data_IF_449937524492
#
_entry.id   IF_449937524492
#
_cell.length_a   1.000
_cell.length_b   1.000
_cell.length_c   1.000
_cell.angle_alpha   90.00
_cell.angle_beta   90.00
_cell.angle_gamma   90.00
#
_symmetry.space_group_name_H-M   'P 1'
#
loop_
_entity.id
_entity.type
_entity.pdbx_description
1 polymer ?
#
# COMPACT_ATOMS: atom_id res chain seq x y z
N UNK A 1 -43.53 -24.10 10.60
CA UNK A 1 -42.08 -24.15 11.38
C UNK A 1 -41.37 -23.98 10.10
N UNK A 2 -41.43 -25.37 9.00
CA UNK A 2 -40.76 -25.42 7.68
C UNK A 2 -40.77 -24.15 6.78
N UNK A 3 -41.74 -23.82 6.56
CA UNK A 3 -41.48 -22.56 5.33
C UNK A 3 -40.59 -21.35 6.57
N UNK A 4 -41.23 -20.65 7.51
CA UNK A 4 -40.40 -19.84 8.22
C UNK A 4 -38.51 -20.32 8.21
N UNK A 5 -38.33 -21.52 8.36
CA UNK A 5 -37.10 -22.14 8.19
C UNK A 5 -35.59 -22.14 6.84
N UNK A 6 -37.12 -22.32 6.30
CA UNK A 6 -36.58 -22.15 4.98
C UNK A 6 -36.24 -20.70 4.55
N UNK A 7 -36.79 -19.90 4.34
CA UNK A 7 -36.79 -18.48 4.38
C UNK A 7 -35.54 -17.61 5.75
N UNK A 8 -35.43 -18.67 6.51
CA UNK A 8 -34.26 -17.91 7.17
C UNK A 8 -33.09 -18.45 6.70
N UNK A 9 -32.82 -19.71 6.34
CA UNK A 9 -31.86 -20.63 6.03
C UNK A 9 -31.69 -19.75 4.19
N UNK A 10 -32.70 -19.19 3.58
CA UNK A 10 -32.50 -18.73 2.14
C UNK A 10 -31.49 -17.25 2.62
N UNK A 11 -32.27 -16.68 3.28
CA UNK A 11 -32.18 -15.25 3.56
C UNK A 11 -30.45 -15.17 4.12
N UNK A 12 -30.08 -16.13 4.79
CA UNK A 12 -28.66 -16.13 5.69
C UNK A 12 -27.51 -16.50 4.62
N UNK A 13 -28.34 -17.21 3.98
CA UNK A 13 -26.88 -17.40 2.91
C UNK A 13 -26.82 -16.06 1.73
N UNK A 14 -27.73 -15.57 1.56
CA UNK A 14 -28.35 -14.02 0.51
C UNK A 14 -26.99 -13.51 0.95
N UNK A 15 -26.80 -13.10 2.22
CA UNK A 15 -26.33 -12.17 3.22
C UNK A 15 -24.40 -12.33 3.05
N UNK A 16 -24.06 -13.61 2.26
CA UNK A 16 -22.77 -13.90 2.57
C UNK A 16 -22.49 -13.58 1.41
N UNK A 17 -21.22 -13.05 1.37
CA UNK A 17 -20.34 -12.47 0.47
C UNK A 17 -19.93 -11.13 -0.25
N UNK A 18 -19.94 -9.85 0.99
CA UNK A 18 -19.29 -8.80 0.18
C UNK A 18 -18.02 -9.20 0.78
N UNK A 19 -17.29 -8.42 -0.80
CA UNK A 19 -15.89 -8.76 -0.67
C UNK A 19 -15.09 -7.43 -0.84
N UNK A 20 -14.72 -6.30 -0.11
CA UNK A 20 -13.54 -4.97 -0.51
C UNK A 20 -12.68 -5.48 -1.15
N UNK A 21 -12.34 -4.86 -2.26
CA UNK A 21 -11.14 -5.08 -3.16
C UNK A 21 -10.02 -3.92 -2.55
N UNK A 22 -10.34 -2.71 -2.53
CA UNK A 22 -9.58 -1.48 -2.27
C UNK A 22 -9.34 -1.65 -1.05
N UNK A 23 -8.26 -1.13 -0.19
CA UNK A 23 -7.75 -0.73 0.85
C UNK A 23 -5.90 -0.20 1.06
N UNK A 24 -5.70 0.21 2.06
CA UNK A 24 -4.80 0.34 3.11
C UNK A 24 -3.90 -0.28 3.61
N UNK A 25 -3.19 -1.34 3.26
CA UNK A 25 -2.87 -2.82 3.68
C UNK A 25 -1.59 -2.76 4.87
N UNK A 26 -1.21 -2.99 6.17
CA UNK A 26 -0.59 -3.44 6.65
C UNK A 26 0.86 -4.35 6.44
N UNK A 27 1.87 -4.07 5.96
CA UNK A 27 2.95 -4.48 5.55
C UNK A 27 3.16 -6.08 5.88
N UNK A 28 3.08 -5.80 7.58
CA UNK A 28 3.24 -7.09 8.22
C UNK A 28 2.34 -8.25 8.28
N UNK A 29 1.44 -7.56 7.89
CA UNK A 29 -0.06 -8.94 7.50
C UNK A 29 -0.30 -9.07 6.14
N UNK A 30 0.45 -8.43 5.09
CA UNK A 30 0.13 -9.37 3.62
C UNK A 30 0.84 -10.12 3.35
N UNK A 31 1.29 -11.46 4.16
CA UNK A 31 1.51 -12.57 4.08
C UNK A 31 0.57 -13.57 4.91
N UNK A 32 0.05 -12.84 6.18
CA UNK A 32 -1.72 -13.10 6.59
C UNK A 32 -2.38 -13.56 5.80
N UNK A 33 -2.93 -12.65 5.24
CA UNK A 33 -3.81 -12.11 4.37
C UNK A 33 -3.57 -12.86 3.05
N UNK A 34 -4.20 -14.28 2.72
CA UNK A 34 -4.13 -15.28 1.56
C UNK A 34 -4.61 -14.39 0.21
N UNK A 35 -5.73 -13.50 0.78
CA UNK A 35 -6.88 -12.59 -0.56
C UNK A 35 -5.74 -11.75 -0.62
N UNK A 36 -4.96 -10.97 0.03
CA UNK A 36 -4.42 -9.78 -0.63
C UNK A 36 -3.36 -10.47 -1.61
N UNK A 37 -2.63 -11.18 -0.62
CA UNK A 37 -1.66 -12.49 -1.83
C UNK A 37 -1.77 -12.60 -3.04
N UNK A 38 -2.83 -13.46 -2.95
CA UNK A 38 -3.36 -14.26 -4.21
C UNK A 38 -3.86 -12.58 -5.64
N UNK A 39 -4.42 -11.72 -5.05
CA UNK A 39 -5.37 -10.75 -5.65
C UNK A 39 -3.77 -9.68 -6.70
N UNK A 40 -2.84 -9.86 -5.44
CA UNK A 40 -1.60 -9.12 -6.17
C UNK A 40 -1.24 -10.10 -7.45
N UNK A 41 -1.20 -10.97 -6.79
CA UNK A 41 -0.35 -12.23 -8.04
C UNK A 41 -1.47 -11.98 -8.84
N UNK A 42 -2.72 -12.33 -9.38
CA UNK A 42 -4.10 -12.50 -10.07
C UNK A 42 -3.58 -11.08 -11.08
N UNK A 43 -3.66 -10.16 -10.14
CA UNK A 43 -3.24 -8.51 -10.78
C UNK A 43 -2.16 -8.32 -11.73
N UNK A 44 -0.98 -9.63 -11.83
CA UNK A 44 -0.02 -9.48 -12.67
C UNK A 44 1.50 -9.35 -11.89
N UNK A 45 1.31 -8.99 -9.92
CA UNK A 45 2.60 -8.65 -9.69
C UNK A 45 3.73 -10.08 -9.89
N UNK A 46 4.70 -10.08 -10.27
CA UNK A 46 5.74 -10.84 -10.47
C UNK A 46 6.68 -11.18 -9.13
N UNK A 47 6.56 -10.14 -8.21
CA UNK A 47 7.65 -9.77 -7.36
C UNK A 47 6.92 -10.88 -6.06
N UNK A 48 7.56 -11.61 -5.02
CA UNK A 48 7.41 -12.10 -4.55
C UNK A 48 6.93 -11.51 -2.82
N UNK A 49 5.45 -11.14 -2.41
CA UNK A 49 5.49 -10.44 -0.94
C UNK A 49 6.55 -10.38 0.14
N UNK A 50 7.39 -11.43 0.51
CA UNK A 50 8.66 -11.33 1.31
C UNK A 50 9.94 -10.15 0.75
N UNK A 51 9.81 -9.83 -0.60
CA UNK A 51 10.74 -8.66 -1.40
C UNK A 51 9.96 -7.20 -1.02
N UNK A 52 8.67 -7.05 -1.26
CA UNK A 52 7.60 -6.42 -0.85
C UNK A 52 8.10 -5.36 0.68
N UNK A 53 8.13 -6.64 1.88
CA UNK A 53 8.18 -6.45 3.32
C UNK A 53 8.72 -7.83 3.88
N UNK A 54 10.16 -8.06 4.64
CA UNK A 54 10.54 -8.53 5.39
C UNK A 54 11.24 -8.34 6.33
N UNK A 55 10.88 -8.20 7.50
CA UNK A 55 11.37 -7.18 9.03
C UNK A 55 12.70 -8.06 9.61
N UNK A 56 13.58 -9.10 8.75
CA UNK A 56 14.87 -9.72 8.97
C UNK A 56 15.92 -9.55 7.78
N UNK A 57 15.20 -8.81 6.76
CA UNK A 57 15.94 -8.86 5.29
C UNK A 57 16.07 -7.89 4.71
N UNK A 58 16.77 -6.96 3.54
CA UNK A 58 16.15 -6.11 3.15
C UNK A 58 15.37 -6.54 1.73
N UNK A 59 14.40 -5.39 1.70
CA UNK A 59 13.35 -5.34 1.33
C UNK A 59 12.98 -3.77 0.65
N UNK A 60 11.66 -3.89 0.09
CA UNK A 60 11.43 -2.66 -1.28
C UNK A 60 11.28 -1.61 0.07
N UNK A 61 10.32 -1.79 0.69
CA UNK A 61 10.14 -1.37 1.65
C UNK A 61 11.23 -0.48 2.66
N UNK A 62 12.38 -1.09 2.94
CA UNK A 62 13.30 -0.43 3.58
C UNK A 62 13.90 1.05 2.09
N UNK A 63 13.71 1.22 1.24
CA UNK A 63 13.71 2.14 0.39
C UNK A 63 12.77 2.96 0.01
N UNK A 64 11.42 2.99 0.81
CA UNK A 64 10.60 3.59 1.06
C UNK A 64 10.79 4.75 2.07
N UNK A 65 10.55 6.54 2.20
CA UNK A 65 10.62 6.98 3.40
C UNK A 65 9.64 7.86 3.82
N UNK A 66 9.88 7.95 4.67
CA UNK A 66 8.57 9.69 5.31
C UNK A 66 9.41 10.90 4.75
N UNK A 67 8.82 11.62 4.14
CA UNK A 67 9.27 12.77 3.61
C UNK A 67 8.52 14.07 4.08
N UNK A 68 9.28 14.77 5.07
CA UNK A 68 8.74 15.92 5.61
C UNK A 68 7.63 15.48 6.43
N UNK A 69 7.13 14.07 6.90
CA UNK A 69 6.38 14.03 8.01
C UNK A 69 4.85 13.64 7.44
N UNK A 70 4.89 13.73 6.29
CA UNK A 70 3.32 13.87 5.27
C UNK A 70 3.40 13.43 3.95
N UNK A 71 4.18 13.53 3.12
CA UNK A 71 4.66 13.24 2.15
C UNK A 71 5.73 11.72 1.99
N UNK A 72 5.94 10.75 1.01
CA UNK A 72 6.47 9.67 1.28
C UNK A 72 7.86 9.97 -0.16
N UNK A 73 8.74 9.36 0.07
CA UNK A 73 9.75 9.30 -0.92
C UNK A 73 10.26 8.08 -1.46
N UNK A 74 11.47 7.97 -2.20
CA UNK A 74 11.61 6.65 -2.46
C UNK A 74 13.31 7.07 -2.69
N UNK A 75 14.10 6.26 -2.29
CA UNK A 75 15.31 5.99 -2.72
C UNK A 75 15.94 5.92 -3.94
N UNK A 76 16.71 6.12 -4.83
CA UNK A 76 17.09 5.35 -6.23
C UNK A 76 18.63 5.17 -6.54
N UNK A 77 19.49 5.47 -5.65
CA UNK A 77 20.92 5.25 -5.11
C UNK A 77 21.60 5.31 -4.66
N UNK A 78 22.58 4.31 -4.31
CA UNK A 78 23.09 3.85 -3.11
C UNK A 78 23.98 4.99 -2.39
N UNK A 79 24.06 6.41 -2.97
CA UNK A 79 24.09 7.29 -2.05
C UNK A 79 23.64 7.98 -1.47
N UNK A 80 21.85 7.47 -1.51
CA UNK A 80 21.04 8.11 -0.76
C UNK A 80 20.04 9.31 -1.90
N UNK A 81 20.30 9.46 -2.98
CA UNK A 81 19.15 9.92 -3.75
C UNK A 81 18.01 9.79 -3.38
N UNK A 82 17.00 11.01 -3.27
CA UNK A 82 15.58 10.51 -2.99
C UNK A 82 15.20 11.22 -4.20
N UNK A 83 13.37 10.23 -4.66
CA UNK A 83 12.45 10.87 -5.36
C UNK A 83 11.44 11.13 -4.66
N UNK A 84 10.63 12.69 -5.37
CA UNK A 84 9.82 12.65 -4.46
C UNK A 84 8.70 13.57 -5.20
N UNK A 85 7.30 14.22 -5.15
CA UNK A 85 6.82 14.87 -5.46
C UNK A 85 7.31 16.71 -5.61
N UNK A 86 7.04 17.09 -6.75
CA UNK A 86 7.46 18.74 -6.39
C UNK A 86 6.68 19.68 -5.39
N UNK A 87 5.33 18.95 -5.52
CA UNK A 87 4.61 19.98 -4.24
C UNK A 87 4.95 19.49 -2.49
N UNK A 88 5.64 18.34 -2.51
CA UNK A 88 6.32 17.95 -1.58
C UNK A 88 7.35 18.49 -1.05
N UNK A 89 8.52 18.84 -2.05
CA UNK A 89 9.79 19.39 -1.68
C UNK A 89 9.48 21.38 -1.87
N UNK A 90 8.37 21.85 -2.20
CA UNK A 90 7.91 23.00 -2.71
C UNK A 90 8.24 24.21 -1.69
N UNK A 91 8.24 23.71 -0.39
CA UNK A 91 8.46 24.64 0.53
C UNK A 91 10.27 24.65 0.94
N UNK A 92 10.99 23.82 0.58
CA UNK A 92 12.36 23.70 0.25
C UNK A 92 12.67 24.37 -0.64
N UNK A 93 12.17 24.45 -2.29
CA UNK A 93 13.05 25.18 -3.18
C UNK A 93 12.23 26.70 -2.76
N UNK A 94 10.92 27.26 -2.95
CA UNK A 94 10.65 28.26 -2.37
C UNK A 94 11.61 28.99 -1.58
N UNK A 95 11.80 28.34 -0.31
CA UNK A 95 12.98 28.94 0.54
C UNK A 95 14.54 29.77 0.05
N UNK A 96 14.72 28.72 -0.98
CA UNK A 96 15.86 29.14 -1.91
C UNK A 96 15.74 29.75 -3.12
N UNK A 97 14.67 30.18 -3.68
CA UNK A 97 14.51 31.19 -4.81
C UNK A 97 14.45 32.38 -4.33
N UNK A 98 14.84 33.36 -5.02
CA UNK A 98 14.81 34.36 -5.35
C UNK A 98 14.42 35.22 -6.49
N UNK A 99 14.24 36.52 -6.75
CA UNK A 99 14.01 36.94 -7.87
C UNK A 99 15.14 36.82 -9.11
N UNK A 100 16.21 36.84 -8.64
CA UNK A 100 17.24 36.86 -9.45
C UNK A 100 17.72 35.33 -9.53
N UNK A 101 17.19 34.13 -8.90
CA UNK A 101 17.15 32.70 -8.89
C UNK A 101 16.26 32.49 -8.83
N UNK A 102 14.91 32.35 -9.93
CA UNK A 102 13.86 31.63 -9.36
C UNK A 102 13.19 30.45 -10.08
#
# INVERSE_FOLDING_TARGET
>A
MKFRLTVLIVFSLCLSNVFADEGMWLLGNLRKNKQTDRVMKELGLQMPVNKIYDPKKPCLADAVVSFGGFCSGVVVSEDGLVFTNHHCGFSSIQQHSSVEHD
#
